data_IF_395234073625
#
_entry.id   IF_395234073625
#
_cell.length_a   1.000
_cell.length_b   1.000
_cell.length_c   1.000
_cell.angle_alpha   90.00
_cell.angle_beta   90.00
_cell.angle_gamma   90.00
#
_symmetry.space_group_name_H-M   'P 1'
#
loop_
_entity.id
_entity.type
_entity.pdbx_description
1 polymer ?
#
# COMPACT_ATOMS: atom_id res chain seq x y z
N UNK A 1 19.45 -12.23 -24.45
CA UNK A 1 18.86 -11.56 -25.69
C UNK A 1 18.45 -9.56 -25.13
N UNK A 2 19.57 -8.73 -25.88
CA UNK A 2 19.41 -7.57 -25.69
C UNK A 2 18.44 -6.45 -26.89
N UNK A 3 17.92 -5.81 -26.31
CA UNK A 3 16.73 -5.50 -26.58
C UNK A 3 17.54 -4.14 -27.43
N UNK A 4 17.29 -4.31 -28.86
CA UNK A 4 17.89 -3.11 -29.85
C UNK A 4 16.87 -1.91 -30.35
N UNK A 5 16.21 -1.16 -29.05
CA UNK A 5 15.16 0.16 -29.31
C UNK A 5 15.37 0.99 -30.69
N UNK A 6 16.70 1.09 -31.16
CA UNK A 6 17.16 1.86 -32.31
C UNK A 6 16.81 0.56 -33.70
N UNK A 7 16.67 -0.52 -33.38
CA UNK A 7 16.10 -1.06 -34.37
C UNK A 7 14.27 -2.29 -34.54
N UNK A 8 14.23 -2.02 -33.31
CA UNK A 8 13.10 -3.08 -32.89
C UNK A 8 11.85 -2.29 -32.62
N UNK A 9 10.83 -2.21 -32.58
CA UNK A 9 9.39 -1.99 -31.48
C UNK A 9 9.07 -2.53 -30.43
N UNK A 10 9.43 -1.80 -29.49
CA UNK A 10 9.12 -2.17 -27.97
C UNK A 10 8.25 -2.39 -28.02
N UNK A 11 7.45 -3.98 -27.28
CA UNK A 11 6.12 -4.59 -27.21
C UNK A 11 5.90 -3.72 -25.61
N UNK A 12 4.74 -3.86 -25.82
CA UNK A 12 3.85 -2.62 -24.44
C UNK A 12 2.67 -3.57 -24.30
N UNK A 13 2.32 -3.52 -22.83
CA UNK A 13 1.19 -3.19 -22.59
C UNK A 13 0.41 -2.54 -21.85
N UNK A 14 -0.55 -1.55 -21.79
CA UNK A 14 -1.58 -1.02 -20.61
C UNK A 14 -2.31 -2.30 -19.61
N UNK A 15 -1.73 -2.01 -18.26
CA UNK A 15 -2.32 -2.82 -17.17
C UNK A 15 -1.27 -2.61 -16.25
N UNK A 16 0.30 -2.55 -16.07
CA UNK A 16 0.99 -2.13 -15.11
C UNK A 16 0.58 -1.21 -14.07
N UNK A 17 0.48 -1.68 -12.67
CA UNK A 17 -0.05 -0.92 -11.82
C UNK A 17 0.97 -0.03 -11.50
N UNK A 18 1.16 1.32 -11.62
CA UNK A 18 2.12 2.23 -11.77
C UNK A 18 1.79 3.27 -10.46
N UNK A 19 0.29 3.61 -10.14
CA UNK A 19 0.88 4.85 -8.89
C UNK A 19 -0.77 4.36 -8.46
N UNK A 20 -0.88 4.48 -7.45
CA UNK A 20 -1.61 5.15 -6.05
C UNK A 20 -2.35 6.63 -5.77
N UNK A 21 -3.43 6.69 -6.66
CA UNK A 21 -4.24 8.15 -6.21
C UNK A 21 -4.81 7.98 -4.99
N UNK A 22 -4.99 6.90 -4.24
CA UNK A 22 -5.40 6.94 -2.77
C UNK A 22 -4.63 6.74 -1.79
N UNK A 23 -5.47 7.31 -0.82
CA UNK A 23 -4.26 7.34 0.30
C UNK A 23 -4.42 7.55 1.19
N UNK A 24 -3.50 8.54 2.76
CA UNK A 24 -4.46 9.01 3.99
C UNK A 24 -4.80 10.23 3.44
N UNK A 25 -5.82 10.73 4.15
CA UNK A 25 -6.66 12.04 3.18
C UNK A 25 -5.81 13.23 4.87
N UNK A 26 -5.25 14.44 3.91
CA UNK A 26 -4.32 15.28 4.31
C UNK A 26 -5.30 17.02 4.47
N UNK A 27 -4.80 17.77 4.85
CA UNK A 27 -5.40 18.75 5.20
C UNK A 27 -4.17 19.81 4.06
N UNK A 28 -4.17 21.29 3.84
CA UNK A 28 -3.03 21.88 2.91
C UNK A 28 -2.28 22.31 3.82
N UNK A 29 -2.00 21.56 4.92
CA UNK A 29 -0.53 21.34 5.76
C UNK A 29 -0.07 20.40 6.08
N UNK A 30 -0.47 19.57 5.33
CA UNK A 30 -0.15 17.87 5.02
C UNK A 30 -0.46 17.36 6.73
N UNK A 31 -1.00 17.58 7.23
CA UNK A 31 -1.97 17.26 8.81
C UNK A 31 -2.97 15.74 8.59
N UNK A 32 -2.61 14.68 9.43
CA UNK A 32 -4.16 14.19 8.98
C UNK A 32 -4.88 14.18 9.65
N UNK A 33 -6.30 13.49 10.41
CA UNK A 33 -6.76 13.27 11.33
C UNK A 33 -6.45 13.14 12.79
N UNK A 34 -4.96 12.38 12.84
CA UNK A 34 -4.14 11.87 13.83
C UNK A 34 -3.65 13.30 14.36
N UNK A 35 -3.32 13.84 15.52
CA UNK A 35 -3.09 14.84 16.20
C UNK A 35 -1.38 14.48 16.03
N UNK A 36 -0.69 15.34 15.43
CA UNK A 36 1.13 14.84 15.85
C UNK A 36 1.14 14.67 14.35
N UNK A 37 0.45 13.97 13.52
CA UNK A 37 0.83 12.90 12.92
C UNK A 37 0.29 13.84 11.44
N UNK A 38 1.37 13.65 10.08
CA UNK A 38 1.50 14.30 9.12
C UNK A 38 2.22 13.33 7.73
N UNK A 39 1.43 13.27 6.81
CA UNK A 39 2.20 12.91 5.46
C UNK A 39 2.25 13.62 3.72
N UNK A 40 2.96 12.91 3.43
CA UNK A 40 3.45 13.50 2.18
C UNK A 40 3.71 12.76 0.92
N UNK A 41 3.45 12.67 -0.28
CA UNK A 41 4.07 11.89 -1.45
C UNK A 41 2.65 11.36 -1.45
N UNK A 42 3.25 9.71 -2.69
CA UNK A 42 2.54 9.17 -2.64
C UNK A 42 1.38 8.18 -1.98
N UNK A 43 1.44 8.04 -0.35
CA UNK A 43 0.99 7.55 0.68
C UNK A 43 -0.15 8.54 0.71
N UNK A 44 -0.31 10.00 0.21
CA UNK A 44 -1.26 10.16 0.47
C UNK A 44 -2.36 10.36 -0.32
N UNK A 45 -3.66 10.67 -0.27
CA UNK A 45 -5.07 10.79 -1.18
C UNK A 45 -5.80 12.19 -1.63
N UNK A 46 -6.30 12.70 -2.81
CA UNK A 46 -7.02 13.74 -3.28
C UNK A 46 -6.27 14.44 -4.03
N UNK A 47 -5.35 14.69 -4.05
CA UNK A 47 -4.00 15.80 -5.09
C UNK A 47 -4.39 15.45 -6.01
N UNK A 48 -4.58 14.00 -6.79
CA UNK A 48 -4.96 13.89 -7.93
C UNK A 48 -6.26 13.47 -8.62
N UNK A 49 -6.71 13.05 -7.80
CA UNK A 49 -8.37 12.80 -7.44
C UNK A 49 -8.48 11.82 -8.35
N UNK A 50 -9.45 11.16 -9.33
CA UNK A 50 -9.23 9.91 -10.19
C UNK A 50 -8.01 9.48 -11.15
N UNK A 51 -7.56 10.34 -11.37
CA UNK A 51 -6.31 10.29 -12.31
C UNK A 51 -5.18 11.26 -12.42
N UNK A 52 -4.22 10.90 -12.02
CA UNK A 52 -2.69 11.14 -12.30
C UNK A 52 -2.10 11.46 -13.28
N UNK A 53 -2.18 13.19 -13.32
CA UNK A 53 -1.25 13.55 -14.72
C UNK A 53 0.24 13.17 -15.11
N UNK A 54 0.62 13.16 -15.69
CA UNK A 54 2.08 12.37 -16.21
C UNK A 54 2.88 13.99 -15.59
N UNK A 55 4.29 13.46 -14.73
CA UNK A 55 5.42 14.15 -14.20
C UNK A 55 4.68 14.98 -13.46
N UNK A 56 3.75 14.94 -12.59
CA UNK A 56 2.86 15.58 -11.50
C UNK A 56 3.40 15.25 -9.82
N UNK A 57 3.95 13.46 -9.89
CA UNK A 57 4.15 12.93 -8.48
C UNK A 57 5.91 13.67 -8.57
N UNK A 58 6.57 13.92 -9.25
CA UNK A 58 7.85 14.78 -8.57
C UNK A 58 7.50 16.02 -7.77
N UNK A 59 6.36 17.00 -8.38
CA UNK A 59 5.78 18.07 -7.99
C UNK A 59 5.17 17.97 -6.30
N UNK A 60 4.40 16.19 -6.58
CA UNK A 60 3.51 16.45 -5.12
C UNK A 60 4.69 16.68 -4.42
N UNK A 61 5.89 15.16 -4.70
CA UNK A 61 6.57 15.37 -3.00
C UNK A 61 7.33 16.33 -2.77
N UNK A 62 7.85 17.12 -3.48
CA UNK A 62 8.34 18.43 -3.59
C UNK A 62 7.68 19.15 -2.66
N UNK A 63 6.50 19.83 -2.95
CA UNK A 63 5.66 20.48 -2.48
C UNK A 63 5.11 20.07 -1.39
N UNK A 64 4.70 19.10 -1.81
CA UNK A 64 3.78 18.73 0.25
C UNK A 64 4.71 17.91 0.76
N UNK A 65 5.95 17.67 0.29
CA UNK A 65 7.01 16.62 1.59
C UNK A 65 7.95 18.28 1.91
N UNK A 66 8.04 19.49 1.62
CA UNK A 66 8.57 20.68 2.39
C UNK A 66 7.30 21.47 3.27
N UNK A 67 5.98 21.49 2.78
CA UNK A 67 4.39 21.25 3.30
C UNK A 67 4.43 20.89 4.87
N UNK A 68 5.27 19.63 4.64
CA UNK A 68 4.18 18.64 5.88
C UNK A 68 5.93 18.34 6.86
N UNK A 69 7.06 18.94 6.65
CA UNK A 69 8.21 18.46 7.21
C UNK A 69 7.97 20.39 7.90
N UNK A 70 7.85 21.79 7.09
CA UNK A 70 7.38 22.57 8.01
C UNK A 70 6.30 22.81 9.34
N UNK A 71 5.28 22.09 8.56
CA UNK A 71 3.83 21.74 10.04
C UNK A 71 4.42 21.38 10.97
N UNK A 72 4.88 19.97 10.71
CA UNK A 72 5.27 19.00 11.24
C UNK A 72 6.63 19.90 12.71
N UNK A 73 7.75 20.85 12.12
CA UNK A 73 8.56 21.77 12.72
C UNK A 73 7.94 22.26 13.93
N UNK A 74 6.43 22.97 13.47
CA UNK A 74 5.73 24.25 13.67
C UNK A 74 5.09 23.11 14.89
N UNK A 75 5.06 22.54 15.14
CA UNK A 75 3.70 21.45 16.01
C UNK A 75 4.87 20.84 16.99
N UNK A 76 5.90 20.44 16.61
CA UNK A 76 6.79 19.99 17.49
C UNK A 76 7.35 21.03 18.56
N UNK A 77 7.51 22.43 18.05
CA UNK A 77 8.38 23.06 19.02
C UNK A 77 6.75 23.67 20.12
N UNK A 78 5.79 23.66 19.65
CA UNK A 78 4.72 23.84 20.56
C UNK A 78 4.19 22.33 21.55
N UNK A 79 4.65 21.47 20.99
CA UNK A 79 3.76 20.40 21.61
C UNK A 79 4.79 19.72 22.33
N UNK A 80 4.23 19.63 23.90
CA UNK A 80 4.86 18.65 24.85
C UNK A 80 4.86 16.93 24.34
N UNK A 81 6.22 16.88 23.50
CA UNK A 81 5.78 15.23 23.20
C UNK A 81 6.47 14.44 24.14
N UNK A 82 5.44 13.43 24.73
CA UNK A 82 5.33 12.28 25.68
C UNK A 82 6.38 11.39 25.17
N UNK A 83 7.27 10.71 25.99
CA UNK A 83 8.64 9.34 25.80
C UNK A 83 7.50 8.91 25.39
N UNK A 84 7.47 7.61 24.61
CA UNK A 84 7.25 6.36 24.35
C UNK A 84 8.45 5.58 25.54
N UNK A 85 7.22 4.99 26.01
CA UNK A 85 7.73 4.14 27.18
C UNK A 85 8.79 2.80 26.71
N UNK A 86 9.74 2.71 27.38
CA UNK A 86 10.35 1.26 27.16
C UNK A 86 9.37 0.39 27.27
N UNK A 87 8.77 -0.27 27.08
CA UNK A 87 7.94 -1.38 27.80
C UNK A 87 6.59 -1.88 26.07
N UNK A 88 6.83 -0.24 26.17
CA UNK A 88 5.72 -0.29 23.94
C UNK A 88 6.88 -0.40 22.96
N UNK A 89 8.40 -0.23 23.23
CA UNK A 89 9.14 -0.61 22.23
C UNK A 89 9.56 -1.81 22.31
N UNK A 90 9.77 -2.39 23.62
CA UNK A 90 9.91 -3.80 23.86
C UNK A 90 8.56 -4.50 22.63
N UNK A 91 7.14 -4.45 23.16
CA UNK A 91 6.59 -4.97 22.80
C UNK A 91 5.71 -4.88 21.08
N UNK A 92 6.71 -3.78 20.61
CA UNK A 92 6.74 -3.40 18.91
C UNK A 92 7.79 -4.65 18.54
N UNK A 93 8.92 -4.46 19.02
CA UNK A 93 10.39 -5.74 18.78
C UNK A 93 9.22 -6.72 18.98
N UNK A 94 9.15 -7.30 19.98
CA UNK A 94 8.29 -8.96 20.13
C UNK A 94 7.34 -8.77 19.39
N UNK A 95 6.67 -8.15 18.92
CA UNK A 95 5.54 -8.34 17.82
C UNK A 95 6.41 -9.06 16.22
N UNK A 96 7.39 -8.10 15.81
CA UNK A 96 8.10 -7.76 14.80
C UNK A 96 8.86 -9.58 14.59
N UNK A 97 9.11 -9.95 15.54
CA UNK A 97 9.87 -11.28 16.15
C UNK A 97 9.35 -12.53 16.19
N UNK A 98 7.56 -11.96 16.08
CA UNK A 98 6.93 -13.37 16.34
C UNK A 98 7.11 -14.40 15.23
N UNK A 99 7.23 -13.71 14.09
CA UNK A 99 7.78 -14.70 12.67
C UNK A 99 8.29 -15.59 12.75
N UNK A 100 9.47 -15.15 13.78
CA UNK A 100 10.84 -16.49 14.06
C UNK A 100 10.17 -17.84 14.64
N UNK A 101 10.00 -18.66 13.85
CA UNK A 101 9.65 -20.14 14.16
C UNK A 101 10.78 -20.87 13.20
N UNK A 102 10.69 -22.06 13.95
CA UNK A 102 11.07 -23.44 13.77
C UNK A 102 9.74 -23.97 12.33
N UNK A 103 10.32 -24.21 11.23
CA UNK A 103 9.76 -24.81 10.39
C UNK A 103 7.99 -25.10 9.92
N UNK A 104 7.02 -24.85 10.91
CA UNK A 104 5.64 -25.26 10.78
C UNK A 104 5.00 -23.65 10.50
N UNK A 105 4.88 -23.19 9.11
CA UNK A 105 4.29 -21.90 9.08
C UNK A 105 3.86 -21.95 7.40
N UNK A 106 3.05 -20.98 7.03
CA UNK A 106 3.08 -20.44 5.83
C UNK A 106 4.02 -19.23 5.18
N UNK A 107 4.48 -19.47 4.00
CA UNK A 107 5.48 -18.62 4.04
C UNK A 107 4.99 -17.36 3.33
N UNK A 108 5.34 -15.91 3.75
CA UNK A 108 5.16 -14.98 3.07
C UNK A 108 4.83 -14.90 1.35
N UNK A 109 5.89 -15.54 1.32
CA UNK A 109 6.04 -15.31 -0.21
C UNK A 109 4.64 -15.90 -1.01
N UNK A 110 4.29 -16.84 -0.77
CA UNK A 110 2.65 -17.69 -1.38
C UNK A 110 1.90 -16.87 -1.14
N UNK A 111 1.60 -16.56 0.19
CA UNK A 111 0.45 -15.10 0.43
C UNK A 111 0.65 -14.08 -0.47
N UNK A 112 1.46 -13.51 -0.55
CA UNK A 112 2.22 -12.20 -1.85
C UNK A 112 1.69 -12.65 -2.88
N UNK A 113 2.27 -13.97 -3.25
CA UNK A 113 2.07 -14.40 -4.72
C UNK A 113 0.66 -14.61 -4.72
N UNK A 114 -0.66 -14.64 -4.31
CA UNK A 114 -1.84 -15.17 -4.45
C UNK A 114 -2.59 -13.88 -4.24
N UNK A 115 -1.64 -12.80 -3.46
CA UNK A 115 -2.72 -11.20 -3.40
C UNK A 115 -1.85 -10.93 -4.40
N UNK A 116 -0.81 -11.06 -5.54
CA UNK A 116 -0.46 -10.26 -6.47
C UNK A 116 -1.52 -10.97 -7.91
N UNK A 117 -1.72 -11.93 -7.64
CA UNK A 117 -2.54 -12.99 -8.64
C UNK A 117 -3.99 -12.23 -8.39
N UNK A 118 -4.58 -12.47 -7.50
CA UNK A 118 -5.70 -11.83 -7.09
C UNK A 118 -6.07 -10.35 -7.53
N UNK A 119 -5.23 -9.52 -7.25
CA UNK A 119 -5.27 -8.20 -7.69
C UNK A 119 -5.30 -7.67 -9.34
N UNK A 120 -4.32 -8.59 -9.89
CA UNK A 120 -4.34 -8.76 -10.86
C UNK A 120 -5.07 -9.28 -12.07
N UNK A 121 -5.85 -10.11 -11.20
CA UNK A 121 -7.20 -10.55 -12.06
C UNK A 121 -8.32 -9.71 -12.27
N UNK A 122 -8.16 -9.24 -10.75
CA UNK A 122 -9.97 -8.53 -10.57
C UNK A 122 -10.09 -6.88 -10.10
N UNK A 123 -8.59 -6.87 -9.41
CA UNK A 123 -8.38 -4.97 -10.11
C UNK A 123 -7.62 -4.31 -11.10
N UNK A 124 -7.49 -5.01 -12.10
CA UNK A 124 -6.63 -4.04 -13.13
C UNK A 124 -7.62 -3.11 -13.91
N UNK A 125 -7.27 -2.70 -14.77
CA UNK A 125 -8.12 -1.50 -15.75
C UNK A 125 -9.66 -1.71 -15.57
N UNK A 126 -10.03 -2.95 -16.47
CA UNK A 126 -11.63 -3.11 -16.29
C UNK A 126 -12.19 -3.87 -14.66
N UNK A 127 -13.30 -3.90 -14.69
CA UNK A 127 -13.92 -4.10 -13.17
C UNK A 127 -14.98 -4.48 -13.23
N UNK A 128 -15.25 -5.41 -12.53
CA UNK A 128 -16.83 -5.89 -12.51
C UNK A 128 -16.77 -6.43 -11.00
N UNK A 129 -18.23 -6.29 -10.92
CA UNK A 129 -18.83 -6.37 -9.70
C UNK A 129 -18.51 -7.85 -8.46
N UNK A 130 -18.77 -9.24 -10.04
CA UNK A 130 -18.30 -10.02 -9.25
C UNK A 130 -16.87 -10.53 -8.99
N UNK A 131 -16.27 -9.64 -10.17
CA UNK A 131 -14.24 -9.33 -10.31
C UNK A 131 -14.43 -9.48 -8.38
N UNK A 132 -14.25 -8.01 -7.95
CA UNK A 132 -14.03 -7.63 -6.75
C UNK A 132 -15.08 -7.86 -5.50
N UNK A 133 -16.08 -8.76 -6.00
CA UNK A 133 -16.45 -9.61 -4.37
C UNK A 133 -15.59 -11.00 -4.45
N UNK A 134 -15.14 -11.45 -5.66
CA UNK A 134 -14.26 -12.65 -5.75
C UNK A 134 -12.90 -12.23 -4.65
N UNK A 135 -12.37 -11.18 -5.39
CA UNK A 135 -10.94 -10.75 -4.60
C UNK A 135 -11.08 -10.39 -3.24
N UNK A 136 -12.41 -9.45 -2.73
CA UNK A 136 -12.21 -9.06 -1.39
C UNK A 136 -12.82 -10.50 -0.42
N UNK A 137 -13.49 -11.29 -1.16
CA UNK A 137 -13.66 -13.22 -0.12
C UNK A 137 -12.37 -13.85 -0.19
N UNK A 138 -11.33 -13.57 -1.49
CA UNK A 138 -10.11 -14.47 -1.19
C UNK A 138 -9.05 -13.15 0.02
N UNK A 139 -8.83 -12.21 -0.26
CA UNK A 139 -8.15 -11.12 0.46
C UNK A 139 -8.84 -11.44 2.17
N UNK A 140 -10.19 -11.17 2.33
CA UNK A 140 -10.55 -11.90 3.62
C UNK A 140 -10.11 -13.50 3.86
N UNK A 141 -10.07 -14.35 3.35
CA UNK A 141 -9.71 -15.47 3.79
C UNK A 141 -7.84 -15.69 3.78
N UNK A 142 -7.18 -14.35 3.21
CA UNK A 142 -5.47 -14.94 3.63
C UNK A 142 -5.28 -14.29 4.97
N UNK A 143 -5.68 -12.87 5.46
CA UNK A 143 -5.69 -12.35 6.50
C UNK A 143 -5.52 -13.03 7.31
N UNK A 144 -6.22 -14.30 8.20
CA UNK A 144 -6.20 -14.78 8.88
C UNK A 144 -4.92 -15.84 9.00
N UNK A 145 -4.46 -15.77 7.41
CA UNK A 145 -3.23 -16.68 7.44
C UNK A 145 -1.77 -16.45 7.63
N UNK A 146 -1.68 -15.02 7.82
CA UNK A 146 -0.70 -13.98 8.35
C UNK A 146 -0.25 -14.30 9.81
N UNK A 147 -1.39 -14.74 10.51
CA UNK A 147 -0.67 -15.34 12.00
C UNK A 147 -0.13 -16.52 12.19
N UNK A 148 -0.07 -17.16 10.92
CA UNK A 148 0.87 -18.73 10.56
C UNK A 148 2.19 -18.00 9.87
N UNK A 149 2.70 -16.81 9.38
CA UNK A 149 4.04 -16.62 9.02
C UNK A 149 4.94 -17.14 9.67
N UNK A 150 6.05 -17.38 9.03
CA UNK A 150 7.23 -18.44 9.50
C UNK A 150 8.16 -17.78 8.68
N UNK A 151 9.58 -17.51 9.37
CA UNK A 151 10.26 -17.10 8.81
C UNK A 151 11.91 -17.61 9.36
N UNK A 152 13.05 -17.96 8.76
CA UNK A 152 14.13 -18.29 9.97
C UNK A 152 14.82 -17.02 10.73
N UNK A 153 15.10 -17.95 11.70
CA UNK A 153 15.55 -16.67 12.93
C UNK A 153 16.90 -16.65 12.42
N UNK A 154 16.98 -15.61 11.24
CA UNK A 154 17.90 -14.84 11.26
C UNK A 154 17.70 -13.25 11.20
N UNK A 155 18.32 -12.48 11.84
CA UNK A 155 18.21 -10.83 11.98
C UNK A 155 18.49 -9.96 10.57
N UNK A 156 20.04 -10.93 10.05
CA UNK A 156 20.47 -9.91 9.10
C UNK A 156 20.22 -10.52 7.71
N UNK A 157 20.12 -9.63 6.70
CA UNK A 157 19.55 -9.42 5.59
C UNK A 157 18.21 -10.36 5.64
N UNK A 158 17.53 -10.23 6.07
CA UNK A 158 16.37 -11.52 6.17
C UNK A 158 15.44 -10.84 5.09
N UNK A 159 15.12 -11.22 3.89
CA UNK A 159 14.42 -10.26 2.55
C UNK A 159 12.91 -11.05 3.42
N UNK A 160 13.10 -12.27 3.81
CA UNK A 160 11.29 -13.01 4.19
C UNK A 160 11.07 -12.52 4.98
N UNK A 161 11.92 -12.47 6.21
CA UNK A 161 11.36 -11.63 7.49
C UNK A 161 10.53 -9.82 7.53
N UNK A 162 11.03 -9.13 6.30
CA UNK A 162 10.88 -7.95 5.90
C UNK A 162 9.72 -8.33 5.01
N UNK A 163 9.28 -9.49 4.34
CA UNK A 163 7.58 -9.81 3.47
C UNK A 163 6.61 -10.19 4.39
N UNK A 164 7.62 -10.97 5.61
CA UNK A 164 6.46 -11.07 6.68
C UNK A 164 5.60 -10.09 7.10
N UNK A 165 6.78 -9.05 7.23
CA UNK A 165 6.21 -7.52 8.04
C UNK A 165 5.00 -6.41 7.46
N UNK A 166 5.68 -6.74 5.35
CA UNK A 166 4.79 -6.28 4.64
C UNK A 166 3.42 -6.68 4.29
N UNK A 167 3.40 -7.97 3.89
CA UNK A 167 2.09 -8.67 3.53
C UNK A 167 0.85 -8.55 4.26
N UNK A 168 0.48 -8.33 5.84
CA UNK A 168 -0.43 -7.96 6.44
C UNK A 168 -0.78 -6.45 5.93
N UNK A 169 -0.38 -5.57 5.85
CA UNK A 169 -0.28 -4.18 5.46
C UNK A 169 -0.36 -4.14 3.69
N UNK A 170 -0.19 -5.13 3.02
CA UNK A 170 -0.30 -4.92 1.52
C UNK A 170 -2.17 -5.92 1.27
N UNK A 171 -2.45 -6.64 2.16
CA UNK A 171 -3.74 -7.60 2.34
C UNK A 171 -4.86 -6.46 2.65
N UNK A 172 -4.33 -5.52 3.83
CA UNK A 172 -5.29 -4.42 4.62
C UNK A 172 -4.99 -3.11 3.46
N UNK A 173 -4.08 -2.88 2.43
CA UNK A 173 -4.40 -1.75 1.56
C UNK A 173 -5.14 -2.36 0.46
N UNK A 174 -4.69 -3.83 -0.14
CA UNK A 174 -5.26 -4.36 -1.20
C UNK A 174 -7.29 -4.24 -0.63
N UNK A 175 -7.65 -4.71 0.61
CA UNK A 175 -9.00 -4.84 1.20
C UNK A 175 -9.58 -3.55 1.03
N UNK A 176 -9.09 -2.52 0.88
CA UNK A 176 -9.47 -0.97 1.14
C UNK A 176 -9.85 -0.56 0.35
N UNK A 177 -8.85 -0.93 -1.05
CA UNK A 177 -9.09 -0.42 -2.67
C UNK A 177 -10.18 -1.77 -3.36
N UNK A 178 -10.35 -2.62 -2.52
CA UNK A 178 -11.33 -3.50 -3.45
C UNK A 178 -12.83 -3.09 -2.77
N UNK A 179 -12.86 -2.71 -1.37
CA UNK A 179 -13.69 -2.14 -0.68
C UNK A 179 -14.21 -0.50 -1.37
N UNK A 180 -13.09 0.12 -1.73
CA UNK A 180 -13.73 1.49 -2.07
C UNK A 180 -14.47 1.26 -3.50
N UNK A 181 -13.38 0.18 -4.50
CA UNK A 181 -14.56 0.38 -5.87
C UNK A 181 -15.35 -0.79 -5.58
N UNK A 182 -15.63 -1.13 -4.99
CA UNK A 182 -17.26 -1.77 -4.52
C UNK A 182 -18.00 -0.93 -4.49
N UNK A 183 -17.36 0.09 -3.74
CA UNK A 183 -18.61 1.02 -3.08
C UNK A 183 -18.92 2.27 -4.21
N UNK A 184 -17.74 2.20 -4.86
CA UNK A 184 -18.45 3.45 -5.82
C UNK A 184 -18.73 2.40 -7.09
N UNK A 185 -20.38 2.99 -7.55
CA UNK A 185 -21.04 2.87 -8.27
C UNK A 185 -21.25 3.46 -9.70
N UNK A 186 -19.60 3.91 -10.32
CA UNK A 186 -20.07 4.53 -11.41
C UNK A 186 -18.46 4.42 -12.05
N UNK A 187 -18.20 5.03 -13.17
CA UNK A 187 -16.97 5.15 -13.87
C UNK A 187 -16.05 6.55 -14.09
N UNK A 188 -15.06 6.60 -13.42
CA UNK A 188 -14.54 7.96 -13.11
C UNK A 188 -12.74 7.71 -13.47
N UNK A 189 -12.35 8.16 -14.40
CA UNK A 189 -10.60 8.17 -14.68
C UNK A 189 -10.45 6.95 -14.67
N UNK A 190 -9.01 6.54 -13.53
CA UNK A 190 -8.49 5.00 -13.45
C UNK A 190 -9.46 4.09 -13.01
N UNK A 191 -10.48 4.39 -12.52
CA UNK A 191 -11.67 3.32 -11.78
C UNK A 191 -12.58 3.19 -13.26
N UNK A 192 -12.89 2.49 -14.14
CA UNK A 192 -13.65 1.75 -14.94
C UNK A 192 -14.17 0.57 -14.25
N UNK A 193 -15.72 0.44 -14.20
CA UNK A 193 -16.17 -0.59 -14.06
C UNK A 193 -17.53 -0.51 -15.09
N UNK A 194 -17.66 -1.82 -15.67
CA UNK A 194 -18.14 -2.95 -16.99
C UNK A 194 -19.86 -2.56 -16.81
N UNK A 195 -20.45 -2.51 -15.06
CA UNK A 195 -21.82 -2.82 -14.88
C UNK A 195 -22.07 -0.87 -14.46
N UNK A 196 -20.96 -0.25 -14.85
CA UNK A 196 -21.60 1.07 -14.41
C UNK A 196 -20.77 2.06 -15.49
N UNK A 197 -20.54 2.17 -16.59
CA UNK A 197 -19.83 2.89 -17.48
C UNK A 197 -19.37 4.24 -18.03
#
# INVERSE_FOLDING_TARGET
MKIQIQKWKVEFTPGGAHFCMGGVRINENCETNIEGLFAAGEVTGGVHGANKMGGKALSEILVFGERAGASAAKYAIKSKLDFVGEKAVREEIRRLEEFFREKKGVSPKEIKLQLRHTMDQYMNVERTKSGMEMALTVICNLKPETKRLCVPKIRRFNGLWIEAIEVPYMLDVAEMMIRSALFRTESRGAHYREDYP
#
